data_IF_578478508474
#
_entry.id   IF_578478508474
#
_cell.length_a   1.000
_cell.length_b   1.000
_cell.length_c   1.000
_cell.angle_alpha   90.00
_cell.angle_beta   90.00
_cell.angle_gamma   90.00
#
_symmetry.space_group_name_H-M   'P 1'
#
loop_
_entity.id
_entity.type
_entity.pdbx_description
1 polymer ?
#
# COMPACT_ATOMS: atom_id res chain seq x y z
N UNK A 1 -31.12 -2.88 34.69
CA UNK A 1 -30.94 -1.93 34.56
C UNK A 1 -30.72 -1.85 32.71
N UNK A 2 -31.18 -2.23 31.92
CA UNK A 2 -30.91 -2.53 31.03
C UNK A 2 -30.58 -0.49 30.46
N UNK A 3 -29.70 -0.46 29.74
CA UNK A 3 -29.41 1.12 29.28
C UNK A 3 -29.12 0.77 28.11
N UNK A 4 -30.43 1.12 27.01
CA UNK A 4 -30.68 0.97 25.67
C UNK A 4 -29.84 2.38 25.60
N UNK A 5 -28.68 2.09 24.67
CA UNK A 5 -28.08 3.22 24.00
C UNK A 5 -28.98 3.69 22.76
N UNK A 6 -29.58 4.95 22.47
CA UNK A 6 -30.15 5.71 21.41
C UNK A 6 -29.31 6.06 20.41
N UNK A 7 -29.50 5.57 19.71
CA UNK A 7 -28.09 6.13 18.02
C UNK A 7 -29.15 7.17 16.69
N UNK A 8 -29.40 8.25 16.87
CA UNK A 8 -29.92 8.64 16.32
C UNK A 8 -29.29 8.86 14.71
N UNK A 9 -29.59 9.06 13.41
CA UNK A 9 -28.66 9.29 11.97
C UNK A 9 -29.30 10.52 11.35
N UNK A 10 -27.95 11.28 11.01
CA UNK A 10 -27.49 12.50 10.93
C UNK A 10 -26.17 13.22 10.96
N UNK A 11 -25.18 14.39 10.77
CA UNK A 11 -24.29 14.07 10.23
C UNK A 11 -22.82 14.46 11.08
N UNK A 12 -23.54 14.09 11.83
CA UNK A 12 -22.42 13.52 12.75
C UNK A 12 -22.85 12.17 13.84
N UNK A 13 -23.53 10.89 12.87
CA UNK A 13 -24.20 9.94 13.47
C UNK A 13 -23.97 8.92 12.54
N UNK A 14 -23.70 7.74 12.85
CA UNK A 14 -23.90 6.42 12.65
C UNK A 14 -23.71 6.22 11.02
N UNK A 15 -23.55 5.70 10.02
CA UNK A 15 -24.07 4.97 8.54
C UNK A 15 -24.73 4.31 9.13
N UNK A 16 -26.34 4.07 8.61
CA UNK A 16 -27.26 3.00 9.00
C UNK A 16 -27.04 2.49 7.28
N UNK A 17 -26.77 0.83 6.96
CA UNK A 17 -26.58 0.35 5.96
C UNK A 17 -27.80 -0.66 6.03
N UNK A 18 -28.84 -0.46 4.73
CA UNK A 18 -30.10 -1.92 4.94
C UNK A 18 -29.68 -2.58 3.59
N UNK A 19 -28.99 -3.89 3.94
CA UNK A 19 -28.17 -4.74 2.56
C UNK A 19 -29.08 -5.92 2.13
N UNK A 20 -28.57 -6.42 1.02
CA UNK A 20 -28.49 -8.12 0.63
C UNK A 20 -27.44 -8.66 1.64
N UNK A 21 -27.77 -9.59 1.98
CA UNK A 21 -26.35 -9.48 3.46
C UNK A 21 -25.46 -10.83 2.28
N UNK A 22 -26.03 -11.96 1.65
CA UNK A 22 -25.49 -12.76 0.67
C UNK A 22 -24.49 -11.76 -0.55
N UNK A 23 -24.77 -10.86 -0.89
CA UNK A 23 -24.29 -9.31 -2.05
C UNK A 23 -23.26 -9.03 -1.48
N UNK A 24 -23.64 -8.24 -0.09
CA UNK A 24 -22.25 -7.61 1.09
C UNK A 24 -21.88 -8.32 1.50
N UNK A 25 -21.28 -10.07 2.05
CA UNK A 25 -20.81 -10.24 2.14
C UNK A 25 -19.86 -10.82 1.41
N UNK A 26 -20.17 -11.21 -0.11
CA UNK A 26 -19.25 -11.58 -1.04
C UNK A 26 -18.64 -9.78 -1.32
N UNK A 27 -19.00 -9.06 -1.46
CA UNK A 27 -18.46 -7.79 -1.71
C UNK A 27 -17.43 -7.49 -0.49
N UNK A 28 -17.27 -7.22 0.23
CA UNK A 28 -16.72 -7.41 1.43
C UNK A 28 -15.32 -8.33 1.80
N UNK A 29 -15.65 -9.63 1.02
CA UNK A 29 -14.92 -10.79 0.41
C UNK A 29 -13.91 -9.99 -0.35
N UNK A 30 -14.67 -9.78 -1.60
CA UNK A 30 -13.49 -8.97 -2.94
C UNK A 30 -13.41 -8.03 -2.90
N UNK A 31 -13.13 -6.59 -1.50
CA UNK A 31 -12.66 -5.83 -1.47
C UNK A 31 -11.46 -6.22 -0.21
N UNK A 32 -11.55 -7.47 0.21
CA UNK A 32 -10.30 -7.43 1.21
C UNK A 32 -10.37 -7.12 2.38
N UNK A 33 -11.87 -6.63 2.63
CA UNK A 33 -12.00 -6.56 3.93
C UNK A 33 -12.60 -7.94 4.88
N UNK A 34 -12.69 -9.22 4.12
CA UNK A 34 -12.47 -10.21 5.14
C UNK A 34 -13.88 -10.60 4.70
N UNK A 35 -14.28 -12.01 4.53
CA UNK A 35 -15.50 -12.72 4.73
C UNK A 35 -16.18 -12.86 6.21
N UNK A 36 -17.73 -12.71 5.94
CA UNK A 36 -18.46 -13.04 7.27
C UNK A 36 -19.78 -13.94 6.83
N UNK A 37 -19.81 -14.78 8.08
CA UNK A 37 -21.48 -15.67 7.34
C UNK A 37 -22.57 -14.93 7.10
N UNK A 38 -23.44 -15.25 6.21
CA UNK A 38 -24.18 -13.71 6.03
C UNK A 38 -25.68 -14.09 6.81
N UNK A 39 -25.67 -15.61 7.50
CA UNK A 39 -26.60 -15.83 8.23
C UNK A 39 -26.28 -14.94 9.70
N UNK A 40 -25.26 -14.69 9.94
CA UNK A 40 -25.13 -13.86 11.32
C UNK A 40 -26.53 -12.49 11.35
N UNK A 41 -26.71 -12.14 10.15
CA UNK A 41 -27.68 -11.35 9.70
C UNK A 41 -28.91 -11.63 9.40
N UNK A 42 -29.63 -12.79 9.57
CA UNK A 42 -30.70 -13.09 9.75
C UNK A 42 -31.64 -12.91 10.74
N UNK A 43 -33.20 -12.67 10.82
CA UNK A 43 -33.75 -11.80 11.81
C UNK A 43 -33.31 -13.15 12.75
N UNK A 44 -33.64 -12.83 14.39
CA UNK A 44 -34.00 -13.79 14.95
C UNK A 44 -34.59 -13.13 15.85
N UNK A 45 -36.26 -13.41 16.18
CA UNK A 45 -37.58 -13.14 16.77
C UNK A 45 -37.37 -11.41 16.14
N UNK A 46 -37.45 -10.29 17.41
CA UNK A 46 -38.05 -8.80 17.56
C UNK A 46 -36.67 -8.12 17.45
N UNK A 47 -35.50 -8.85 17.71
CA UNK A 47 -34.09 -8.02 17.31
C UNK A 47 -33.71 -8.41 16.40
N UNK A 48 -33.02 -7.03 15.59
CA UNK A 48 -32.66 -7.20 14.21
C UNK A 48 -30.58 -7.99 14.91
N UNK A 49 -29.93 -8.52 14.20
CA UNK A 49 -28.99 -8.85 14.20
C UNK A 49 -28.27 -7.91 13.21
N UNK A 50 -27.56 -7.53 13.98
CA UNK A 50 -26.52 -6.00 12.72
C UNK A 50 -25.20 -6.71 13.16
N UNK A 51 -23.85 -5.87 11.67
CA UNK A 51 -22.62 -5.58 11.56
C UNK A 51 -22.69 -4.68 12.28
N UNK A 52 -21.74 -4.35 13.26
CA UNK A 52 -21.49 -2.47 14.24
C UNK A 52 -20.03 -2.69 14.33
N UNK A 53 -19.75 -1.22 14.09
CA UNK A 53 -18.42 -0.41 14.36
C UNK A 53 -17.99 -1.14 15.84
N UNK A 54 -16.83 -0.99 16.12
CA UNK A 54 -16.73 -1.01 17.95
C UNK A 54 -16.65 -0.51 18.86
N UNK A 55 -17.22 1.15 18.36
CA UNK A 55 -17.37 2.02 19.50
C UNK A 55 -18.63 2.00 19.56
N UNK A 56 -19.87 1.76 18.44
CA UNK A 56 -21.01 1.15 19.00
C UNK A 56 -21.02 0.11 19.73
N UNK A 57 -20.69 -1.16 19.25
CA UNK A 57 -20.67 -2.68 20.25
C UNK A 57 -19.86 -2.06 21.80
N UNK A 58 -19.00 -1.58 22.14
CA UNK A 58 -18.61 -0.94 23.35
C UNK A 58 -19.29 -0.42 23.87
N UNK A 59 -20.50 0.52 23.45
CA UNK A 59 -21.21 1.05 24.40
C UNK A 59 -22.93 0.27 24.16
N UNK A 60 -22.94 -0.38 23.60
CA UNK A 60 -24.08 -1.26 23.77
C UNK A 60 -24.10 -2.32 24.46
N UNK A 61 -24.80 -2.75 25.34
CA UNK A 61 -25.13 -3.61 26.12
C UNK A 61 -25.77 -4.81 25.88
N UNK A 62 -26.66 -5.44 26.10
CA UNK A 62 -27.21 -7.11 25.14
C UNK A 62 -28.00 -6.32 23.38
N UNK A 63 -28.30 -5.14 23.31
CA UNK A 63 -29.47 -4.11 22.30
C UNK A 63 -29.07 -2.96 22.21
N UNK A 64 -28.99 -2.48 21.13
CA UNK A 64 -28.68 -0.68 21.00
C UNK A 64 -29.80 -0.69 19.79
N UNK A 65 -30.99 0.59 20.57
CA UNK A 65 -31.70 0.87 19.89
C UNK A 65 -31.47 2.33 18.89
N UNK A 66 -31.80 2.04 17.31
CA UNK A 66 -31.26 2.29 16.10
C UNK A 66 -32.67 3.22 15.83
N UNK A 67 -32.51 4.76 15.77
CA UNK A 67 -33.87 5.49 15.35
C UNK A 67 -33.45 5.87 13.79
N UNK A 68 -34.14 5.53 13.14
CA UNK A 68 -33.66 5.72 11.47
C UNK A 68 -35.18 5.35 10.80
N UNK A 69 -35.18 6.75 9.95
CA UNK A 69 -36.26 7.10 9.27
C UNK A 69 -38.08 7.23 9.87
N UNK A 70 -37.25 7.43 11.05
CA UNK A 70 -38.60 7.78 11.94
C UNK A 70 -39.17 6.53 12.73
N UNK A 71 -38.33 5.67 12.66
CA UNK A 71 -38.81 4.23 13.23
C UNK A 71 -37.29 4.25 14.15
N UNK A 72 -37.80 3.29 15.59
CA UNK A 72 -37.04 2.92 16.43
C UNK A 72 -37.36 1.46 16.25
N UNK A 73 -35.86 0.64 16.00
CA UNK A 73 -35.84 -1.00 16.03
C UNK A 73 -34.75 -1.37 17.08
N UNK A 74 -34.67 -2.31 17.94
CA UNK A 74 -33.62 -3.03 18.82
C UNK A 74 -32.81 -3.83 17.97
N UNK A 75 -31.63 -3.33 17.93
CA UNK A 75 -30.51 -4.19 17.21
C UNK A 75 -29.84 -5.28 17.80
N UNK A 76 -29.05 -6.31 18.31
CA UNK A 76 -28.11 -6.74 18.23
C UNK A 76 -27.33 -6.58 17.88
N UNK A 77 -25.61 -6.20 18.19
CA UNK A 77 -24.37 -6.76 17.87
C UNK A 77 -24.26 -7.86 17.28
N UNK A 78 -24.69 -9.07 16.19
CA UNK A 78 -23.84 -9.98 16.06
C UNK A 78 -22.75 -10.43 15.47
N UNK A 79 -22.10 -8.90 15.09
CA UNK A 79 -21.03 -9.19 14.44
C UNK A 79 -20.39 -7.86 14.32
N UNK A 80 -19.20 -7.54 15.05
CA UNK A 80 -18.44 -6.58 15.18
C UNK A 80 -17.48 -6.49 14.10
N UNK A 81 -17.19 -5.34 13.39
CA UNK A 81 -16.22 -4.69 12.66
C UNK A 81 -15.70 -3.40 12.32
N UNK A 82 -14.25 -3.27 12.10
CA UNK A 82 -13.58 -1.90 12.57
C UNK A 82 -14.11 -0.61 11.11
N UNK A 83 -14.35 -1.51 10.03
CA UNK A 83 -15.06 -1.10 8.52
C UNK A 83 -15.43 -2.00 7.87
N UNK A 84 -16.06 -1.37 6.63
CA UNK A 84 -17.17 -1.80 5.44
C UNK A 84 -17.30 -1.41 4.67
N UNK A 85 -17.63 -1.56 3.53
CA UNK A 85 -17.83 -1.33 2.16
C UNK A 85 -18.81 0.13 2.32
N UNK A 86 -19.59 0.11 2.98
CA UNK A 86 -20.38 1.10 2.91
C UNK A 86 -20.01 2.79 3.95
N UNK A 87 -19.06 2.23 4.67
CA UNK A 87 -18.70 3.30 6.06
C UNK A 87 -17.20 2.87 5.94
N UNK A 88 -16.52 3.08 5.39
CA UNK A 88 -14.68 3.26 5.45
C UNK A 88 -14.51 3.48 6.79
N UNK A 89 -15.00 4.72 6.85
CA UNK A 89 -14.33 5.56 8.03
C UNK A 89 -14.99 6.50 9.17
N UNK A 90 -16.38 5.89 9.07
CA UNK A 90 -17.23 6.24 10.35
C UNK A 90 -17.86 5.02 11.08
N UNK A 91 -18.12 5.58 12.29
CA UNK A 91 -19.57 4.29 12.89
C UNK A 91 -20.31 3.80 11.85
N UNK A 92 -21.33 2.77 12.16
CA UNK A 92 -21.38 2.05 11.65
C UNK A 92 -22.42 1.10 12.03
N UNK A 93 -23.98 0.67 11.61
CA UNK A 93 -24.88 -0.57 11.36
C UNK A 93 -25.51 -0.77 10.26
N UNK A 94 -24.88 -1.86 10.05
CA UNK A 94 -25.36 -3.01 8.91
C UNK A 94 -26.24 -3.91 9.09
N UNK A 95 -27.88 -3.85 8.65
CA UNK A 95 -29.06 -4.40 8.84
C UNK A 95 -28.92 -5.23 7.61
N UNK A 96 -29.74 -6.93 7.86
CA UNK A 96 -30.24 -7.20 6.53
C UNK A 96 -31.79 -6.58 6.21
N UNK A 97 -32.23 -6.24 4.73
CA UNK A 97 -33.31 -5.58 4.20
C UNK A 97 -34.17 -6.56 4.55
N UNK A 98 -34.18 -7.82 4.36
CA UNK A 98 -35.36 -9.15 4.42
C UNK A 98 -35.34 -8.99 5.86
N UNK A 99 -34.55 -9.09 6.64
CA UNK A 99 -34.52 -9.08 8.25
C UNK A 99 -35.52 -7.96 8.71
N UNK A 100 -34.87 -6.75 8.03
CA UNK A 100 -36.41 -5.55 8.48
C UNK A 100 -37.55 -5.58 8.01
N UNK A 101 -37.79 -6.01 7.26
CA UNK A 101 -39.29 -6.38 6.80
C UNK A 101 -40.00 -7.42 7.28
N UNK A 102 -39.14 -8.36 7.61
CA UNK A 102 -39.70 -9.48 8.61
C UNK A 102 -40.20 -9.07 10.11
N UNK A 103 -39.34 -8.24 10.59
CA UNK A 103 -39.21 -7.81 11.69
C UNK A 103 -40.29 -6.47 11.96
N UNK A 104 -40.47 -5.98 10.59
CA UNK A 104 -41.58 -4.80 10.42
C UNK A 104 -42.00 -4.41 9.34
N UNK A 105 -43.19 -5.22 9.14
CA UNK A 105 -44.35 -5.19 7.76
C UNK A 105 -44.26 -3.92 7.50
N UNK A 106 -44.13 -2.99 8.12
CA UNK A 106 -44.46 -1.71 7.69
C UNK A 106 -43.71 -1.02 7.08
N UNK A 107 -42.78 -1.12 6.84
CA UNK A 107 -41.72 -0.83 6.03
C UNK A 107 -41.19 -1.80 5.04
N UNK A 108 -41.95 -2.91 4.43
CA UNK A 108 -41.72 -3.33 3.36
C UNK A 108 -42.89 -2.39 2.14
N UNK A 109 -41.95 -2.19 1.45
CA UNK A 109 -42.22 -1.31 -0.15
C UNK A 109 -42.36 0.02 0.19
N UNK A 110 -41.50 0.46 1.67
CA UNK A 110 -41.26 2.24 2.14
C UNK A 110 -40.28 2.66 1.43
N UNK A 111 -40.21 3.57 1.60
CA UNK A 111 -38.68 4.24 0.69
C UNK A 111 -37.59 4.18 1.34
N UNK A 112 -37.71 3.25 2.73
CA UNK A 112 -37.02 2.70 3.37
C UNK A 112 -35.86 1.73 3.40
N UNK A 113 -36.56 0.51 2.32
CA UNK A 113 -35.77 -0.31 1.84
C UNK A 113 -35.85 -0.25 0.39
N UNK A 114 -36.10 0.92 -0.33
CA UNK A 114 -36.12 1.00 -1.43
C UNK A 114 -34.36 0.95 -1.69
N UNK A 115 -34.04 0.46 -2.70
CA UNK A 115 -32.31 0.74 -2.80
C UNK A 115 -31.82 1.74 -3.15
N UNK A 116 -31.15 2.80 -2.93
CA UNK A 116 -30.87 4.08 -3.35
C UNK A 116 -29.52 4.75 -3.43
N UNK A 117 -28.43 3.37 -3.02
CA UNK A 117 -26.80 3.05 -3.41
C UNK A 117 -26.78 1.37 -4.14
N UNK A 118 -25.89 1.56 -4.99
CA UNK A 118 -25.71 0.22 -5.85
C UNK A 118 -24.15 -0.08 -5.95
N UNK A 119 -23.73 -0.55 -4.84
CA UNK A 119 -21.96 -0.84 -4.62
C UNK A 119 -21.82 -2.37 -5.83
N UNK A 120 -20.51 -1.78 -6.35
CA UNK A 120 -20.05 -2.26 -7.97
C UNK A 120 -18.68 -3.10 -7.45
N UNK A 121 -18.10 -4.37 -7.79
CA UNK A 121 -16.77 -4.44 -7.81
C UNK A 121 -16.61 -5.21 -9.23
N UNK A 122 -15.64 -5.00 -9.60
CA UNK A 122 -14.97 -5.78 -10.63
C UNK A 122 -14.28 -5.23 -11.22
N UNK A 123 -13.16 -6.34 -12.13
CA UNK A 123 -12.03 -6.07 -12.97
C UNK A 123 -12.85 -4.76 -13.95
N UNK A 124 -11.61 -3.71 -14.28
CA UNK A 124 -11.80 -2.49 -15.35
C UNK A 124 -13.49 -1.83 -15.70
N UNK A 125 -13.90 -1.48 -14.34
CA UNK A 125 -14.90 -0.97 -14.13
C UNK A 125 -14.68 1.05 -14.70
N UNK A 126 -15.45 0.98 -16.22
CA UNK A 126 -15.27 2.36 -16.65
C UNK A 126 -16.18 3.50 -16.31
N UNK A 127 -15.85 4.20 -15.63
CA UNK A 127 -16.70 5.12 -15.05
C UNK A 127 -17.55 6.22 -16.22
N UNK A 128 -17.28 6.29 -17.29
CA UNK A 128 -17.76 6.80 -18.31
C UNK A 128 -18.72 5.88 -19.14
N UNK A 129 -18.81 4.47 -19.00
CA UNK A 129 -19.93 3.81 -19.39
C UNK A 129 -20.70 3.97 -18.25
N UNK A 130 -20.55 3.62 -17.10
CA UNK A 130 -21.52 3.41 -16.04
C UNK A 130 -22.23 4.97 -15.55
N UNK A 131 -21.52 6.18 -16.48
CA UNK A 131 -22.10 7.67 -16.27
C UNK A 131 -23.59 7.39 -17.28
N UNK A 132 -22.94 6.91 -18.26
CA UNK A 132 -23.47 7.18 -19.72
C UNK A 132 -25.11 5.95 -19.49
N UNK A 133 -25.01 4.55 -18.79
CA UNK A 133 -25.89 3.53 -18.50
C UNK A 133 -26.33 4.37 -17.50
N UNK A 134 -26.23 5.02 -16.56
CA UNK A 134 -26.55 5.27 -15.57
C UNK A 134 -27.53 6.89 -15.71
N UNK A 135 -27.12 7.41 -16.59
CA UNK A 135 -27.94 8.59 -17.39
C UNK A 135 -29.20 8.14 -18.57
N UNK A 136 -28.92 6.86 -19.23
CA UNK A 136 -30.33 6.74 -19.84
C UNK A 136 -30.94 5.74 -19.42
N UNK A 137 -30.91 4.84 -17.90
CA UNK A 137 -31.82 4.33 -17.38
C UNK A 137 -32.42 5.25 -16.66
N UNK A 138 -32.20 6.57 -16.21
CA UNK A 138 -33.06 7.70 -15.66
C UNK A 138 -34.12 7.95 -16.81
N UNK A 139 -33.17 7.92 -17.81
CA UNK A 139 -34.47 8.41 -19.08
C UNK A 139 -35.64 7.55 -19.26
N UNK A 140 -35.56 6.03 -19.56
CA UNK A 140 -36.50 5.30 -19.74
C UNK A 140 -37.21 4.75 -18.49
N UNK A 141 -37.09 5.44 -17.48
CA UNK A 141 -37.97 5.22 -16.07
C UNK A 141 -39.29 5.96 -16.02
N UNK A 142 -39.49 7.13 -17.26
CA UNK A 142 -40.58 8.06 -17.11
C UNK A 142 -40.82 8.86 -16.22
N UNK A 143 -40.38 8.86 -15.19
CA UNK A 143 -39.86 9.49 -13.70
C UNK A 143 -38.86 9.95 -13.82
N UNK A 144 -38.98 11.63 -14.18
CA UNK A 144 -37.75 12.43 -13.82
C UNK A 144 -37.06 12.11 -12.59
N UNK A 145 -35.59 11.87 -12.75
CA UNK A 145 -34.99 11.47 -11.50
C UNK A 145 -35.08 12.79 -10.88
N UNK A 146 -35.45 12.91 -9.37
CA UNK A 146 -35.39 14.57 -8.92
C UNK A 146 -34.02 14.47 -8.63
N UNK A 147 -32.99 13.55 -9.05
CA UNK A 147 -31.58 13.16 -8.74
C UNK A 147 -30.88 12.58 -9.46
N UNK A 148 -29.60 13.51 -10.50
CA UNK A 148 -28.78 12.46 -11.41
C UNK A 148 -28.18 11.54 -10.37
N UNK A 149 -28.47 9.80 -10.95
CA UNK A 149 -27.32 9.10 -9.96
C UNK A 149 -26.04 9.33 -10.32
N UNK A 150 -25.32 9.69 -8.99
CA UNK A 150 -23.87 9.86 -9.10
C UNK A 150 -22.91 8.66 -8.98
N UNK A 151 -22.13 8.53 -9.89
CA UNK A 151 -21.21 7.83 -10.30
C UNK A 151 -19.70 7.82 -9.37
N UNK A 152 -19.42 7.36 -8.81
CA UNK A 152 -17.88 7.28 -8.02
C UNK A 152 -17.06 6.08 -7.97
N UNK A 153 -15.72 6.37 -8.43
CA UNK A 153 -15.24 4.93 -9.37
C UNK A 153 -13.55 5.23 -8.30
N UNK A 154 -13.65 4.27 -6.95
CA UNK A 154 -12.19 4.01 -6.36
C UNK A 154 -11.05 4.09 -7.41
N UNK A 155 -11.28 3.96 -8.84
CA UNK A 155 -9.94 3.66 -9.65
C UNK A 155 -9.77 5.07 -10.56
N UNK A 156 -10.71 5.90 -10.84
CA UNK A 156 -10.81 7.09 -11.11
C UNK A 156 -10.20 8.60 -10.07
N UNK A 157 -10.32 7.80 -8.85
CA UNK A 157 -9.96 8.39 -7.32
C UNK A 157 -8.76 7.95 -7.30
N UNK A 158 -8.32 7.22 -7.44
CA UNK A 158 -6.71 6.70 -7.31
C UNK A 158 -5.72 7.21 -8.48
N UNK A 159 -6.26 7.52 -9.60
CA UNK A 159 -5.87 8.45 -10.66
C UNK A 159 -5.57 9.36 -10.16
N UNK A 160 -6.77 10.36 -10.05
CA UNK A 160 -6.35 11.49 -9.39
C UNK A 160 -5.13 12.11 -8.51
N UNK A 161 -5.40 11.33 -7.30
CA UNK A 161 -4.29 11.14 -6.71
C UNK A 161 -2.26 11.06 -7.43
N UNK A 162 -2.65 10.08 -8.09
CA UNK A 162 -1.29 9.74 -9.09
C UNK A 162 -0.55 11.03 -10.52
N UNK A 163 -2.28 11.21 -10.68
CA UNK A 163 -1.57 12.78 -12.01
C UNK A 163 -1.60 13.86 -10.97
N UNK A 164 -1.01 14.48 -9.64
CA UNK A 164 -1.39 15.30 -8.18
C UNK A 164 0.19 15.70 -8.69
N UNK A 165 0.67 16.81 -9.01
CA UNK A 165 1.90 17.86 -9.16
C UNK A 165 2.54 17.57 -8.00
N UNK A 166 2.48 17.23 -6.70
CA UNK A 166 2.84 16.97 -5.61
C UNK A 166 3.73 15.89 -5.37
N UNK A 167 3.13 14.51 -6.49
CA UNK A 167 3.59 13.57 -6.43
C UNK A 167 4.67 13.38 -7.81
N UNK A 168 4.69 14.38 -8.82
CA UNK A 168 5.83 14.15 -9.67
C UNK A 168 7.14 14.90 -9.33
N UNK A 169 6.79 16.23 -7.94
CA UNK A 169 7.50 16.69 -7.86
C UNK A 169 8.14 15.98 -7.12
N UNK A 170 7.99 15.34 -5.63
CA UNK A 170 8.26 14.17 -5.30
C UNK A 170 9.25 13.32 -5.78
N UNK A 171 9.06 12.27 -7.04
CA UNK A 171 9.70 11.45 -7.67
C UNK A 171 10.95 12.12 -8.01
N UNK A 172 10.86 13.50 -8.83
CA UNK A 172 12.09 14.20 -9.18
C UNK A 172 13.22 14.63 -8.21
N UNK A 173 12.38 14.78 -7.38
CA UNK A 173 13.58 15.26 -6.04
C UNK A 173 14.26 13.97 -5.86
N UNK A 174 13.31 12.61 -5.03
CA UNK A 174 14.01 11.28 -4.92
C UNK A 174 14.96 10.99 -6.08
N UNK A 175 14.38 11.03 -7.47
CA UNK A 175 15.67 10.72 -8.43
C UNK A 175 17.02 11.56 -8.47
N UNK A 176 16.62 12.93 -8.17
CA UNK A 176 17.63 13.63 -8.28
C UNK A 176 18.93 13.31 -7.17
N UNK A 177 18.38 13.09 -6.04
CA UNK A 177 19.25 13.08 -4.76
C UNK A 177 19.13 11.45 -4.73
N UNK A 178 18.73 10.36 -5.62
CA UNK A 178 19.70 9.04 -5.84
C UNK A 178 20.73 9.31 -6.75
N UNK A 179 20.69 9.85 -8.23
CA UNK A 179 21.18 10.04 -8.57
C UNK A 179 22.79 11.21 -7.74
N UNK A 180 22.29 12.13 -7.11
CA UNK A 180 23.72 12.90 -6.30
C UNK A 180 24.45 11.88 -5.42
N UNK A 181 23.70 11.02 -4.81
CA UNK A 181 24.12 9.66 -3.86
C UNK A 181 25.46 8.50 -4.37
N UNK A 182 24.61 8.03 -6.21
CA UNK A 182 24.98 7.92 -6.52
C UNK A 182 26.65 8.63 -7.34
N UNK A 183 26.48 9.71 -7.71
CA UNK A 183 27.60 10.38 -7.91
C UNK A 183 29.15 10.44 -6.56
N UNK A 184 28.33 11.07 -5.79
CA UNK A 184 29.18 11.28 -4.64
C UNK A 184 29.99 9.71 -4.43
N UNK A 185 29.12 8.98 -4.28
CA UNK A 185 29.68 6.95 -3.85
C UNK A 185 30.42 6.93 -5.34
N UNK A 186 30.37 7.08 -6.37
CA UNK A 186 31.67 7.13 -7.03
C UNK A 186 32.86 7.95 -7.31
N UNK A 187 32.37 8.86 -6.86
CA UNK A 187 33.43 9.91 -6.29
C UNK A 187 34.72 9.43 -5.35
N UNK A 188 33.80 8.61 -4.19
CA UNK A 188 34.67 8.42 -3.17
C UNK A 188 35.24 6.91 -3.11
N UNK A 189 34.67 6.50 -4.49
CA UNK A 189 35.38 4.99 -4.71
C UNK A 189 36.88 5.42 -5.51
N UNK A 190 36.90 6.63 -6.43
CA UNK A 190 37.81 6.90 -7.44
C UNK A 190 39.43 7.69 -6.20
N UNK A 191 38.29 8.21 -5.19
CA UNK A 191 39.51 8.68 -4.44
C UNK A 191 40.03 7.75 -3.47
N UNK A 192 39.18 6.61 -3.48
CA UNK A 192 39.53 5.81 -2.31
C UNK A 192 40.38 4.69 -3.41
N UNK A 193 40.78 4.69 -4.52
CA UNK A 193 41.27 4.06 -5.49
C UNK A 193 43.04 4.92 -6.02
N UNK A 194 42.32 6.23 -5.51
CA UNK A 194 43.83 6.80 -5.61
C UNK A 194 44.65 7.09 -4.76
N UNK A 195 43.90 6.94 -3.30
CA UNK A 195 45.20 6.68 -2.04
C UNK A 195 45.95 5.17 -2.16
N UNK A 196 44.95 4.20 -1.97
CA UNK A 196 45.65 3.01 -2.38
C UNK A 196 46.38 2.59 -3.22
N UNK A 197 46.56 3.41 -4.34
CA UNK A 197 47.50 2.93 -5.18
C UNK A 197 49.02 3.12 -5.00
N UNK A 198 49.13 4.58 -4.11
CA UNK A 198 50.39 5.14 -3.98
C UNK A 198 50.93 4.05 -2.58
N UNK A 199 49.69 3.67 -1.91
CA UNK A 199 50.95 2.93 -1.06
C UNK A 199 51.22 1.49 -1.30
N UNK A 200 50.77 0.76 -2.06
CA UNK A 200 50.86 -0.41 -3.19
C UNK A 200 52.26 -0.23 -4.30
N UNK A 201 52.67 0.61 -4.64
CA UNK A 201 53.59 1.47 -5.22
C UNK A 201 54.83 1.14 -5.06
N UNK A 202 54.94 1.30 -3.37
CA UNK A 202 56.05 1.44 -2.57
C UNK A 202 56.63 -0.04 -2.04
N UNK A 203 55.50 -0.69 -2.04
CA UNK A 203 55.63 -2.45 -1.84
C UNK A 203 56.25 -3.11 -3.18
N UNK A 204 55.45 -2.99 -4.32
CA UNK A 204 55.94 -3.43 -5.72
C UNK A 204 56.93 -3.16 -5.97
N UNK A 205 57.97 -2.25 -6.17
CA UNK A 205 59.01 -1.64 -6.36
C UNK A 205 60.00 -2.71 -5.61
N UNK A 206 59.47 -2.48 -3.77
CA UNK A 206 60.67 -3.62 -3.36
C UNK A 206 60.36 -5.44 -3.29
N UNK A 207 59.55 -6.16 -3.65
CA UNK A 207 59.23 -7.29 -4.32
C UNK A 207 59.47 -7.46 -5.36
N UNK A 208 59.17 -6.76 -6.51
CA UNK A 208 60.14 -6.35 -7.63
C UNK A 208 61.79 -6.55 -7.81
N UNK A 209 62.24 -6.07 -6.74
CA UNK A 209 63.90 -6.50 -6.28
C UNK A 209 64.07 -7.41 -5.72
N UNK A 210 63.18 -8.23 -5.48
CA UNK A 210 63.33 -9.69 -4.85
C UNK A 210 63.26 -10.81 -6.20
N UNK A 211 62.61 -10.42 -7.73
CA UNK A 211 62.38 -11.58 -8.34
C UNK A 211 61.09 -11.97 -8.78
N UNK A 212 60.34 -11.61 -8.05
CA UNK A 212 58.62 -12.09 -8.71
C UNK A 212 58.66 -11.92 -9.91
N UNK A 213 57.60 -12.54 -10.84
CA UNK A 213 57.28 -12.84 -12.33
C UNK A 213 56.02 -11.68 -11.88
N UNK A 214 55.66 -11.10 -12.75
CA UNK A 214 54.64 -9.98 -13.01
C UNK A 214 53.06 -10.50 -12.73
N UNK A 215 52.91 -11.85 -13.46
CA UNK A 215 51.51 -12.60 -13.26
C UNK A 215 51.26 -13.38 -11.98
N UNK A 216 52.24 -13.85 -11.01
CA UNK A 216 51.68 -14.07 -9.60
C UNK A 216 51.11 -13.34 -9.01
N UNK A 217 52.30 -12.05 -9.34
CA UNK A 217 51.28 -10.51 -8.14
C UNK A 217 50.08 -10.70 -8.59
N UNK A 218 49.56 -10.21 -9.66
CA UNK A 218 48.34 -9.96 -10.09
C UNK A 218 46.96 -11.04 -9.32
N UNK A 219 47.46 -12.41 -9.52
CA UNK A 219 46.69 -13.20 -9.09
C UNK A 219 46.47 -13.14 -7.63
N UNK A 220 47.57 -12.79 -7.07
CA UNK A 220 47.61 -12.55 -5.43
C UNK A 220 46.61 -11.59 -4.85
N UNK A 221 46.41 -10.12 -5.39
CA UNK A 221 45.90 -9.26 -5.73
C UNK A 221 44.84 -9.52 -5.19
N UNK A 222 44.15 -10.11 -7.01
CA UNK A 222 42.56 -10.62 -7.19
C UNK A 222 42.16 -11.24 -5.92
N UNK A 223 43.18 -12.35 -5.53
CA UNK A 223 42.39 -13.43 -4.24
C UNK A 223 42.67 -12.79 -2.84
N UNK A 224 43.13 -12.19 -2.89
CA UNK A 224 43.34 -11.24 -1.45
C UNK A 224 41.84 -10.00 -1.46
N UNK A 225 42.25 -9.36 -2.58
CA UNK A 225 40.99 -8.57 -2.34
C UNK A 225 38.97 -8.49 -2.58
N UNK A 226 39.04 -9.87 -3.04
CA UNK A 226 37.55 -10.97 -3.40
C UNK A 226 36.59 -11.04 -2.47
N UNK A 227 37.43 -11.56 -1.67
CA UNK A 227 36.60 -11.60 0.48
C UNK A 227 36.14 -10.92 0.47
N UNK A 228 37.23 -9.90 0.55
CA UNK A 228 36.52 -8.39 1.29
C UNK A 228 35.73 -7.55 0.97
N UNK A 229 35.88 -7.71 -0.68
CA UNK A 229 34.70 -6.62 -1.27
C UNK A 229 33.18 -7.40 -1.87
N UNK A 230 33.61 -8.72 -1.62
CA UNK A 230 32.30 -9.92 -1.77
C UNK A 230 31.40 -9.54 -0.24
N UNK A 231 32.67 -9.53 0.85
CA UNK A 231 31.89 -9.07 2.20
C UNK A 231 31.02 -8.04 2.44
N UNK A 232 31.84 -6.53 1.99
CA UNK A 232 31.25 -5.31 1.71
C UNK A 232 29.92 -5.69 1.33
N UNK A 233 29.63 -5.95 -0.01
CA UNK A 233 28.45 -6.46 -1.09
C UNK A 233 27.24 -6.74 -0.24
N UNK A 234 27.58 -8.13 0.21
CA UNK A 234 26.61 -8.69 1.14
C UNK A 234 26.00 -7.75 2.37
N UNK A 235 27.15 -6.98 3.02
CA UNK A 235 26.94 -6.39 4.15
C UNK A 235 25.57 -5.18 3.55
N UNK A 236 26.16 -4.10 2.31
CA UNK A 236 25.53 -2.71 2.20
C UNK A 236 24.30 -3.97 1.96
N UNK A 237 23.83 -4.73 1.50
CA UNK A 237 22.18 -5.34 1.16
C UNK A 237 21.58 -5.57 2.32
N UNK A 238 22.12 -6.35 3.51
CA UNK A 238 21.68 -6.89 4.75
C UNK A 238 21.62 -5.22 5.77
N UNK A 239 22.34 -4.64 5.45
CA UNK A 239 21.93 -3.08 6.16
C UNK A 239 20.58 -2.25 5.18
N UNK A 240 20.67 -2.66 4.39
CA UNK A 240 19.69 -1.27 3.74
C UNK A 240 18.05 -2.66 3.39
N UNK A 241 18.10 -3.77 3.80
CA UNK A 241 17.06 -4.60 4.11
C UNK A 241 16.46 -4.64 5.56
N UNK A 242 17.53 -4.28 6.12
CA UNK A 242 17.19 -4.31 7.83
C UNK A 242 17.06 -2.79 8.04
N UNK A 243 17.44 -1.83 7.34
CA UNK A 243 16.82 -0.48 7.52
C UNK A 243 15.91 -0.24 7.02
N UNK A 244 14.97 -1.35 6.18
CA UNK A 244 13.63 -0.56 5.51
C UNK A 244 12.79 -1.91 6.33
N UNK A 245 13.02 -2.94 7.01
CA UNK A 245 12.49 -3.14 8.40
C UNK A 245 12.82 -2.69 9.90
N UNK A 246 13.39 -1.83 10.11
CA UNK A 246 13.51 -0.85 11.12
C UNK A 246 12.80 0.25 10.93
N UNK A 247 12.45 1.01 9.40
CA UNK A 247 11.86 2.03 9.68
C UNK A 247 10.23 1.84 9.50
N UNK A 248 9.85 0.10 8.98
CA UNK A 248 8.68 0.07 8.72
C UNK A 248 7.49 0.20 10.04
N UNK A 249 8.31 -0.05 10.78
CA UNK A 249 7.10 -0.09 12.29
C UNK A 249 7.40 1.54 12.45
N UNK A 250 7.87 2.16 12.41
CA UNK A 250 8.90 3.52 12.84
C UNK A 250 7.87 4.66 12.39
N UNK A 251 7.07 4.63 10.77
CA UNK A 251 6.53 5.48 9.85
C UNK A 251 5.11 5.02 10.41
N UNK A 252 4.44 5.93 10.45
CA UNK A 252 2.88 5.31 10.31
C UNK A 252 2.55 6.56 8.91
N UNK A 253 2.53 5.84 8.07
CA UNK A 253 1.91 5.52 7.18
C UNK A 253 0.07 5.85 6.89
N UNK A 254 -0.19 5.61 7.87
CA UNK A 254 -1.87 5.61 7.93
C UNK A 254 -2.19 7.17 8.04
N UNK A 255 -1.26 7.55 9.52
CA UNK A 255 -1.17 8.83 9.79
C UNK A 255 -0.84 9.99 8.21
N UNK A 256 0.49 9.95 7.53
CA UNK A 256 0.20 10.17 6.83
C UNK A 256 -0.58 10.55 5.50
N UNK A 257 -1.31 9.26 5.56
CA UNK A 257 -2.46 9.04 4.11
C UNK A 257 -3.58 9.82 4.54
N UNK A 258 -4.09 10.07 5.83
CA UNK A 258 -4.78 10.95 6.27
C UNK A 258 -6.42 9.17 6.27
N UNK A 259 -5.48 8.29 6.44
CA UNK A 259 -6.78 6.85 6.93
C UNK A 259 -6.60 6.27 8.02
N UNK A 260 -7.35 5.99 8.88
CA UNK A 260 -7.63 5.47 10.23
C UNK A 260 -6.57 3.98 10.20
N UNK A 261 -5.78 4.65 10.97
CA UNK A 261 -4.57 3.70 11.58
C UNK A 261 -4.90 1.73 11.56
N UNK A 262 -6.13 1.74 11.12
CA UNK A 262 -6.34 -0.17 11.15
C UNK A 262 -6.82 -0.48 9.75
N UNK A 263 -6.86 0.63 9.11
CA UNK A 263 -7.17 0.21 7.14
C UNK A 263 -5.86 -0.85 6.76
N UNK A 264 -5.59 -1.93 6.39
CA UNK A 264 -4.36 -2.57 5.66
C UNK A 264 -3.96 -2.00 4.46
N UNK A 265 -3.43 -0.66 4.71
CA UNK A 265 -2.83 -0.68 3.62
C UNK A 265 -0.89 -1.50 4.02
N UNK A 266 -0.88 -2.42 3.80
CA UNK A 266 0.35 -3.53 3.81
C UNK A 266 0.93 -2.51 3.12
N UNK A 267 2.11 -2.57 3.43
CA UNK A 267 3.78 -1.65 2.61
C UNK A 267 3.76 -3.33 2.18
N UNK A 268 3.38 -3.33 0.54
CA UNK A 268 3.54 -4.20 -0.40
C UNK A 268 5.40 -3.63 -1.04
N UNK A 269 6.26 -4.51 -0.41
CA UNK A 269 7.29 -4.18 -1.04
C UNK A 269 7.44 -4.89 -2.03
N UNK A 270 7.18 -4.37 -3.38
CA UNK A 270 7.16 -4.41 -4.78
C UNK A 270 8.77 -4.56 -5.15
N UNK A 271 8.66 -5.98 -5.44
CA UNK A 271 9.82 -6.57 -5.45
C UNK A 271 10.66 -5.76 -6.46
N UNK A 272 9.92 -5.49 -7.79
CA UNK A 272 10.17 -5.09 -9.08
C UNK A 272 11.23 -3.64 -9.10
N UNK A 273 10.28 -2.29 -8.40
CA UNK A 273 10.61 -1.11 -7.90
C UNK A 273 12.29 -1.65 -7.39
N UNK A 274 12.23 -2.18 -6.50
CA UNK A 274 13.26 -2.52 -5.55
C UNK A 274 14.65 -3.20 -5.95
N UNK A 275 14.57 -3.86 -7.10
CA UNK A 275 15.91 -4.80 -7.70
C UNK A 275 16.23 -3.72 -8.88
N UNK A 276 15.30 -2.89 -9.02
CA UNK A 276 15.95 -2.09 -10.14
C UNK A 276 17.35 -0.79 -9.69
N UNK A 277 17.21 -0.03 -8.54
CA UNK A 277 18.21 0.49 -7.65
C UNK A 277 19.23 -0.30 -7.20
N UNK A 278 19.09 -1.71 -7.08
CA UNK A 278 20.04 -2.53 -6.92
C UNK A 278 20.83 -3.17 -7.62
N UNK A 279 20.49 -3.36 -8.82
CA UNK A 279 20.88 -3.92 -9.83
C UNK A 279 22.26 -2.66 -10.76
N UNK A 280 21.63 -1.33 -10.32
CA UNK A 280 22.18 -0.14 -10.87
C UNK A 280 23.61 -0.45 -9.85
N UNK A 281 23.11 -0.35 -8.35
CA UNK A 281 24.19 -0.21 -7.52
C UNK A 281 25.18 -1.59 -7.49
N UNK A 282 24.59 -2.62 -8.14
CA UNK A 282 25.83 -3.85 -8.71
C UNK A 282 26.52 -3.30 -9.86
N UNK A 283 25.84 -3.03 -10.45
CA UNK A 283 26.27 -2.27 -11.96
C UNK A 283 27.77 -1.67 -11.93
N UNK A 284 27.13 -0.81 -10.91
CA UNK A 284 28.32 0.55 -11.04
C UNK A 284 29.59 -0.23 -9.60
N UNK A 285 29.20 -1.01 -8.62
CA UNK A 285 30.19 -2.13 -7.91
C UNK A 285 30.88 -2.57 -9.37
N UNK A 286 30.72 -3.39 -10.18
CA UNK A 286 30.98 -4.23 -11.26
C UNK A 286 32.42 -3.27 -12.21
N UNK A 287 31.53 -2.01 -12.49
CA UNK A 287 32.00 -1.17 -13.43
C UNK A 287 32.91 -0.48 -12.63
N UNK A 288 33.25 -0.30 -11.52
CA UNK A 288 34.27 0.07 -10.69
C UNK A 288 35.44 -0.76 -10.77
N UNK A 289 34.86 -2.27 -10.48
CA UNK A 289 35.68 -3.77 -10.73
C UNK A 289 36.52 -3.81 -11.74
N UNK A 290 36.00 -3.38 -12.52
CA UNK A 290 36.87 -3.62 -14.39
C UNK A 290 37.30 -2.55 -14.30
N UNK A 291 37.19 -1.11 -13.67
CA UNK A 291 37.98 -0.21 -14.15
C UNK A 291 39.19 0.21 -13.20
N UNK A 292 39.24 -0.53 -12.25
CA UNK A 292 40.55 -1.24 -11.00
C UNK A 292 40.93 -2.02 -11.78
N UNK A 293 40.68 -2.68 -12.58
CA UNK A 293 40.96 -3.85 -13.20
C UNK A 293 42.26 -3.74 -14.21
N UNK A 294 41.52 -2.35 -14.88
CA UNK A 294 42.34 -1.81 -16.60
C UNK A 294 43.38 -0.90 -16.33
N UNK A 295 42.71 0.18 -15.38
CA UNK A 295 44.17 1.00 -14.50
C UNK A 295 45.19 0.31 -14.30
N UNK A 296 45.24 -0.62 -13.52
CA UNK A 296 46.06 -1.69 -12.97
C UNK A 296 47.17 -2.37 -14.21
N UNK A 297 46.16 -2.60 -15.55
CA UNK A 297 47.03 -2.70 -16.58
C UNK A 297 47.44 -1.63 -17.77
N UNK A 298 47.06 -0.35 -17.43
CA UNK A 298 47.83 0.76 -18.22
C UNK A 298 48.62 0.81 -17.97
N UNK A 299 48.85 1.48 -16.57
CA UNK A 299 50.48 1.76 -16.22
C UNK A 299 51.18 1.07 -16.26
N UNK A 300 51.55 -0.25 -16.91
CA UNK A 300 52.36 -0.75 -17.09
C UNK A 300 52.90 -1.10 -18.31
N UNK A 301 52.52 -0.23 -19.23
CA UNK A 301 53.03 -0.16 -20.27
C UNK A 301 53.42 1.51 -21.09
N UNK A 302 54.49 1.98 -20.31
CA UNK A 302 55.23 2.65 -20.93
C UNK A 302 56.73 2.64 -20.49
N UNK A 303 57.32 1.79 -21.52
CA UNK A 303 58.81 1.50 -21.01
C UNK A 303 59.40 1.04 -22.66
N UNK A 304 58.73 0.71 -23.56
CA UNK A 304 59.55 -0.12 -25.23
C UNK A 304 59.15 0.57 -26.74
N UNK A 305 59.68 1.56 -26.32
CA UNK A 305 60.29 2.35 -27.54
C UNK A 305 61.19 3.22 -27.24
N UNK A 306 62.62 2.70 -26.87
CA UNK A 306 63.70 2.90 -27.53
C UNK A 306 64.89 2.06 -27.62
N UNK A 307 64.70 1.45 -28.89
CA UNK A 307 66.05 0.99 -29.74
C UNK A 307 65.77 0.30 -30.82
#
# INVERSE_FOLDING_TARGET
FHRAATVSTGPQRPVLAVVDPGSYAQLAHRTGLGAYPQEALRADGDVLPALVSPELASGAGTSLTVTAMGLDFPVHPALVRRTTPAAPDTAFVVISRRALEEVRPQVAGSAAVTPNHLLLSGAGLDGAVLRDIAGSAGRDAGTQPRTKPTVKLRSEEAASYTESVLRSGAERLYVASVLLAAALSALAVVLSMAQTATERATLLTRLRALGMARRQGRWLILVEALPLYFLTAVAGVLLTLASARLLGPGIDLASLAGTSEDTPAPLAVEALPLFLPSLFLLSLTVAALLLQAQVATRVTDPHMEST
#
